data_IF_769380032627
#
_entry.id   IF_769380032627
#
_cell.length_a   1.000
_cell.length_b   1.000
_cell.length_c   1.000
_cell.angle_alpha   90.00
_cell.angle_beta   90.00
_cell.angle_gamma   90.00
#
_symmetry.space_group_name_H-M   'P 1'
#
loop_
_entity.id
_entity.type
_entity.pdbx_description
1 polymer ?
#
# COMPACT_ATOMS: atom_id res chain seq x y z
N UNK A 1 4.56 32.35 -5.08
CA UNK A 1 3.74 30.70 -4.89
C UNK A 1 4.29 29.89 -5.83
N UNK A 2 5.39 28.59 -5.71
CA UNK A 2 5.23 27.95 -6.98
C UNK A 2 4.18 27.32 -8.00
N UNK A 3 4.04 27.79 -9.40
CA UNK A 3 2.58 27.12 -9.55
C UNK A 3 2.75 25.69 -9.50
N UNK A 4 1.61 25.15 -9.23
CA UNK A 4 1.54 23.81 -8.94
C UNK A 4 2.17 22.99 -10.49
N UNK A 5 2.76 22.54 -10.83
CA UNK A 5 2.96 21.89 -12.18
C UNK A 5 2.09 20.79 -12.33
N UNK A 6 1.61 20.51 -13.61
CA UNK A 6 0.29 19.49 -13.84
C UNK A 6 1.61 17.84 -14.09
N UNK A 7 0.92 17.33 -13.62
CA UNK A 7 1.59 15.84 -13.21
C UNK A 7 1.23 15.18 -14.83
N UNK A 8 2.15 14.88 -15.23
CA UNK A 8 1.98 14.57 -16.59
C UNK A 8 1.44 13.15 -16.40
N UNK A 9 0.33 12.53 -17.66
CA UNK A 9 -0.76 11.50 -17.85
C UNK A 9 0.14 9.98 -17.32
N UNK A 10 1.46 10.48 -18.16
CA UNK A 10 3.13 9.12 -18.29
C UNK A 10 3.24 9.23 -16.80
N UNK A 11 3.26 9.86 -16.02
CA UNK A 11 3.75 10.09 -14.47
C UNK A 11 3.14 8.94 -13.56
N UNK A 12 1.74 9.34 -13.70
CA UNK A 12 0.85 7.58 -13.43
C UNK A 12 1.06 6.46 -13.48
N UNK A 13 1.10 6.67 -14.89
CA UNK A 13 1.84 5.19 -15.31
C UNK A 13 2.74 4.19 -14.92
N UNK A 14 3.93 5.24 -14.82
CA UNK A 14 5.10 4.60 -14.11
C UNK A 14 4.76 3.98 -13.01
N UNK A 15 4.08 5.39 -12.34
CA UNK A 15 3.67 4.61 -10.43
C UNK A 15 2.73 3.56 -10.17
N UNK A 16 1.80 3.33 -11.33
CA UNK A 16 0.94 2.31 -11.31
C UNK A 16 1.59 1.20 -11.55
N UNK A 17 2.79 0.94 -13.02
CA UNK A 17 4.05 0.02 -13.24
C UNK A 17 4.80 -0.32 -12.05
N UNK A 18 5.24 0.83 -10.45
CA UNK A 18 5.83 0.36 -9.64
C UNK A 18 5.33 -0.05 -8.64
N UNK A 19 3.51 -0.38 -8.68
CA UNK A 19 2.77 -0.99 -7.83
C UNK A 19 2.06 -2.13 -8.44
N UNK A 20 2.26 -2.58 -8.85
CA UNK A 20 2.16 -3.78 -9.68
C UNK A 20 3.53 -4.74 -9.71
N UNK A 21 4.40 -3.80 -9.59
CA UNK A 21 6.32 -5.07 -9.59
C UNK A 21 6.48 -5.11 -7.79
N UNK A 22 5.77 -4.03 -7.16
CA UNK A 22 5.59 -4.02 -5.26
C UNK A 22 4.41 -5.83 -5.19
N UNK A 23 3.61 -5.55 -5.50
CA UNK A 23 2.86 -6.67 -5.35
C UNK A 23 3.11 -8.33 -6.04
N UNK A 24 3.82 -8.04 -7.31
CA UNK A 24 4.63 -9.13 -7.69
C UNK A 24 5.69 -9.42 -7.01
N UNK A 25 6.48 -8.05 -6.96
CA UNK A 25 7.48 -9.07 -5.70
C UNK A 25 7.30 -9.55 -4.71
N UNK A 26 6.53 -8.88 -3.73
CA UNK A 26 5.61 -9.70 -2.41
C UNK A 26 5.10 -11.13 -2.97
N UNK A 27 4.23 -11.36 -3.71
CA UNK A 27 4.00 -12.43 -4.26
C UNK A 27 4.49 -13.50 -4.36
N UNK A 28 5.79 -13.53 -5.62
CA UNK A 28 7.00 -14.23 -5.93
C UNK A 28 7.73 -14.50 -4.55
N UNK A 29 8.05 -13.67 -3.36
CA UNK A 29 8.81 -13.83 -2.38
C UNK A 29 8.19 -14.84 -1.52
N UNK A 30 6.67 -14.44 -1.25
CA UNK A 30 6.34 -15.95 -0.63
C UNK A 30 5.41 -17.28 -1.19
N UNK A 31 5.41 -17.00 -2.29
CA UNK A 31 4.25 -18.06 -3.29
C UNK A 31 4.88 -19.44 -3.11
N UNK A 32 6.02 -19.58 -2.49
CA UNK A 32 6.37 -21.40 -1.92
C UNK A 32 5.89 -21.64 -0.98
N UNK A 33 5.45 -20.89 -0.18
CA UNK A 33 4.69 -21.23 0.99
C UNK A 33 3.27 -21.93 0.64
N UNK A 34 2.60 -21.12 -0.32
CA UNK A 34 1.20 -20.96 -0.42
C UNK A 34 0.89 -22.02 -1.87
N UNK A 35 -0.78 -22.21 -1.72
CA UNK A 35 -1.31 -22.91 -3.43
C UNK A 35 -1.41 -21.81 -3.65
N UNK A 36 -0.83 -21.60 -5.22
CA UNK A 36 -1.08 -20.54 -5.88
C UNK A 36 -1.75 -21.34 -7.40
N UNK A 37 -2.34 -20.27 -8.42
CA UNK A 37 -2.94 -21.27 -9.28
C UNK A 37 -1.85 -21.41 -10.54
N UNK A 38 -0.34 -21.57 -10.44
CA UNK A 38 0.91 -21.72 -11.32
C UNK A 38 0.61 -23.41 -10.33
N UNK A 39 0.47 -23.49 -8.94
CA UNK A 39 1.13 -24.46 -8.87
C UNK A 39 0.54 -25.51 -8.81
N UNK A 40 -1.01 -25.02 -8.52
CA UNK A 40 -2.32 -25.88 -9.34
C UNK A 40 -2.34 -26.74 -11.00
N UNK A 41 -1.59 -25.73 -11.59
CA UNK A 41 -1.76 -25.98 -13.46
C UNK A 41 -0.03 -26.73 -13.22
N UNK A 42 0.50 -26.85 -12.21
CA UNK A 42 1.53 -28.22 -11.98
C UNK A 42 1.05 -29.08 -11.90
N UNK A 43 0.83 -28.85 -11.08
CA UNK A 43 0.15 -30.55 -10.32
C UNK A 43 -2.14 -30.06 -10.19
N UNK A 44 -2.07 -31.03 -10.91
CA UNK A 44 -3.65 -30.98 -11.54
C UNK A 44 -4.91 -31.76 -10.52
N UNK A 45 -3.72 -32.70 -9.71
CA UNK A 45 -4.32 -33.23 -8.78
C UNK A 45 -4.16 -32.62 -7.19
N UNK A 46 -3.91 -31.41 -6.85
CA UNK A 46 -4.32 -30.85 -6.02
C UNK A 46 -5.78 -29.45 -5.69
N UNK A 47 -6.03 -30.56 -5.26
CA UNK A 47 -7.85 -29.87 -5.04
C UNK A 47 -7.67 -29.52 -4.02
N UNK A 48 -6.56 -28.34 -3.35
CA UNK A 48 -7.02 -27.36 -2.11
C UNK A 48 -7.38 -26.37 -3.05
N UNK A 49 -7.93 -25.12 -2.43
CA UNK A 49 -8.28 -24.00 -2.90
C UNK A 49 -6.82 -23.30 -3.06
N UNK A 50 -6.89 -22.53 -4.15
CA UNK A 50 -6.03 -21.21 -3.96
C UNK A 50 -5.91 -20.36 -2.41
N UNK A 51 -4.55 -20.10 -2.04
CA UNK A 51 -4.07 -20.05 -0.58
C UNK A 51 -3.77 -18.87 -1.19
N UNK A 52 -2.75 -18.08 -1.90
CA UNK A 52 -2.32 -16.75 -2.09
C UNK A 52 -2.84 -16.50 -3.87
N UNK A 53 -3.16 -15.25 -3.90
CA UNK A 53 -3.98 -15.04 -5.27
C UNK A 53 -2.99 -13.26 -5.36
N UNK A 54 -2.90 -12.47 -6.71
CA UNK A 54 -2.77 -11.40 -7.27
C UNK A 54 -3.29 -11.42 -8.09
N UNK A 55 -3.81 -9.86 -7.88
CA UNK A 55 -5.02 -9.25 -9.24
C UNK A 55 -4.07 -7.92 -9.39
N UNK A 56 -4.41 -7.69 -10.71
CA UNK A 56 -3.93 -6.53 -11.08
C UNK A 56 -5.12 -5.98 -12.30
N UNK A 57 -5.75 -4.78 -12.05
CA UNK A 57 -6.95 -3.97 -13.15
C UNK A 57 -7.30 -2.98 -12.59
N UNK A 58 -8.26 -2.42 -13.65
CA UNK A 58 -8.45 -0.94 -13.09
C UNK A 58 -8.83 -0.26 -11.77
N UNK A 59 -9.24 -0.93 -10.89
CA UNK A 59 -8.99 -0.58 -9.43
C UNK A 59 -7.68 -1.02 -8.53
N UNK A 60 -6.54 -1.25 -9.58
CA UNK A 60 -5.38 -1.34 -8.57
C UNK A 60 -4.85 -2.98 -8.37
N UNK A 61 -3.79 -2.73 -7.94
CA UNK A 61 -3.01 -3.59 -8.06
C UNK A 61 -3.22 -4.54 -6.31
N UNK A 62 -3.77 -6.11 -6.25
CA UNK A 62 -3.91 -6.64 -5.27
C UNK A 62 -3.25 -7.74 -4.76
N UNK A 63 -3.18 -8.30 -3.24
CA UNK A 63 -2.41 -9.30 -3.19
C UNK A 63 -3.44 -9.83 -1.79
N UNK A 64 -4.28 -11.29 -2.39
CA UNK A 64 -4.26 -12.04 -1.56
C UNK A 64 -4.21 -13.15 -0.44
N UNK A 65 -4.20 -13.42 0.85
CA UNK A 65 -3.60 -14.29 1.50
C UNK A 65 -5.05 -15.22 1.99
N UNK A 66 -5.34 -16.47 1.94
CA UNK A 66 -6.21 -17.17 2.33
C UNK A 66 -5.95 -18.70 2.48
N UNK A 67 -5.34 -18.71 3.99
CA UNK A 67 -4.16 -19.98 4.50
C UNK A 67 -4.76 -20.13 6.24
N UNK A 68 -5.80 -21.26 6.60
CA UNK A 68 -6.26 -21.42 7.87
C UNK A 68 -6.84 -20.00 8.22
N UNK A 69 -6.00 -19.51 9.33
CA UNK A 69 -6.89 -18.45 9.91
C UNK A 69 -6.62 -16.80 9.19
N UNK A 70 -5.82 -16.82 7.87
CA UNK A 70 -5.48 -15.88 7.17
C UNK A 70 -5.96 -15.87 6.44
N UNK A 71 -6.84 -14.65 6.47
CA UNK A 71 -8.05 -13.99 5.02
C UNK A 71 -7.75 -12.94 5.00
N UNK A 72 -6.97 -12.37 4.61
CA UNK A 72 -6.58 -10.71 4.20
C UNK A 72 -6.45 -10.58 2.57
N UNK A 73 -6.84 -8.84 2.49
CA UNK A 73 -5.95 -8.47 1.26
C UNK A 73 -5.56 -7.05 1.36
N UNK A 74 -4.26 -6.98 0.46
CA UNK A 74 -3.59 -5.92 0.78
C UNK A 74 -3.67 -5.56 -1.03
N UNK A 75 -3.73 -3.97 -1.39
CA UNK A 75 -3.95 -3.57 -2.08
C UNK A 75 -2.91 -1.67 -2.28
N UNK A 76 -2.57 -1.83 -3.82
CA UNK A 76 -2.17 -0.51 -3.49
C UNK A 76 -2.34 0.44 -5.17
N UNK A 77 -3.31 1.27 -5.21
CA UNK A 77 -3.80 2.10 -6.57
C UNK A 77 -3.05 3.42 -6.68
N UNK A 78 -2.94 4.03 -7.71
CA UNK A 78 -3.04 5.46 -8.01
C UNK A 78 -4.08 6.14 -8.23
N UNK A 79 -4.25 7.20 -8.29
CA UNK A 79 -5.79 8.09 -8.18
C UNK A 79 -5.04 9.43 -9.41
N UNK A 80 -5.10 10.17 -9.61
CA UNK A 80 -5.35 11.03 -10.79
C UNK A 80 -6.35 11.65 -10.94
N UNK A 81 -6.34 13.32 -10.10
CA UNK A 81 -7.47 13.96 -9.93
C UNK A 81 -6.84 15.81 -10.10
N UNK A 82 -7.63 16.25 -11.13
CA UNK A 82 -6.82 17.38 -11.21
C UNK A 82 -5.39 18.26 -11.13
N UNK A 83 -4.78 17.47 -11.35
CA UNK A 83 -3.05 17.84 -11.17
C UNK A 83 -2.23 17.29 -9.98
N UNK A 84 -3.43 16.40 -9.45
CA UNK A 84 -2.86 15.24 -7.95
C UNK A 84 -2.54 14.18 -8.52
N UNK A 85 -1.19 13.75 -7.66
CA UNK A 85 -1.15 12.01 -8.07
C UNK A 85 -1.41 11.56 -6.67
N UNK A 86 -2.19 10.59 -6.13
CA UNK A 86 -2.89 10.41 -4.93
C UNK A 86 -2.22 8.86 -5.03
N UNK A 87 -1.24 8.39 -3.93
CA UNK A 87 -1.24 6.98 -3.85
C UNK A 87 -2.31 5.96 -2.83
N UNK A 88 -3.19 5.41 -3.15
CA UNK A 88 -3.86 4.68 -1.86
C UNK A 88 -3.26 2.91 -1.37
N UNK A 89 -2.75 2.87 -0.16
CA UNK A 89 -2.47 2.15 0.16
C UNK A 89 -4.01 1.15 0.76
N UNK A 90 -4.49 -0.37 0.79
CA UNK A 90 -5.25 -0.35 1.02
C UNK A 90 -5.37 -1.49 2.07
N UNK A 91 -6.36 -2.27 2.87
CA UNK A 91 -6.11 -3.83 3.70
C UNK A 91 -7.78 -4.11 3.68
N UNK A 92 -8.13 -5.07 3.34
CA UNK A 92 -9.26 -5.64 3.36
C UNK A 92 -9.59 -5.85 5.25
N UNK A 93 -10.69 -5.93 5.96
CA UNK A 93 -10.79 -5.83 7.40
C UNK A 93 -12.00 -6.52 7.39
N UNK A 94 -11.67 -7.83 7.85
CA UNK A 94 -12.92 -8.61 8.13
C UNK A 94 -13.43 -8.85 9.74
N UNK A 95 -12.39 -8.71 10.52
CA UNK A 95 -12.57 -8.49 12.08
C UNK A 95 -13.74 -7.59 12.66
N UNK A 96 -14.65 -7.82 13.40
CA UNK A 96 -16.25 -7.69 14.07
C UNK A 96 -15.77 -6.79 15.05
N UNK A 97 -15.96 -5.63 15.08
CA UNK A 97 -15.41 -4.46 15.81
C UNK A 97 -14.61 -4.12 15.88
N UNK A 98 -13.81 -4.05 14.89
CA UNK A 98 -12.07 -3.20 15.08
C UNK A 98 -11.87 -2.43 15.26
N UNK A 99 -10.87 -1.87 16.22
CA UNK A 99 -10.61 -0.74 16.68
C UNK A 99 -9.90 0.29 15.79
N UNK A 100 -10.82 0.66 14.76
CA UNK A 100 -10.42 2.09 14.27
C UNK A 100 -9.45 2.82 14.47
N UNK A 101 -10.19 3.45 15.71
CA UNK A 101 -9.35 3.99 16.53
C UNK A 101 -8.41 4.35 17.22
N UNK A 102 -8.15 3.14 17.39
CA UNK A 102 -6.40 2.50 17.99
C UNK A 102 -5.69 2.34 16.73
N UNK A 103 -6.37 1.90 15.57
CA UNK A 103 -5.66 1.77 14.36
C UNK A 103 -5.31 3.49 13.90
N UNK A 104 -5.91 4.10 13.71
CA UNK A 104 -5.73 5.62 13.58
C UNK A 104 -4.48 6.47 14.10
N UNK A 105 -4.91 6.30 15.52
CA UNK A 105 -3.92 6.46 16.81
C UNK A 105 -2.44 6.06 16.37
N UNK A 106 -2.32 5.03 16.21
CA UNK A 106 -1.18 4.84 15.80
C UNK A 106 -0.56 4.60 14.88
N UNK A 107 -1.45 4.83 13.14
CA UNK A 107 -0.67 5.28 12.39
C UNK A 107 -0.31 6.68 12.38
N UNK A 108 -0.85 7.59 13.17
CA UNK A 108 -0.84 9.15 13.23
C UNK A 108 0.39 8.92 14.16
N UNK A 109 0.71 8.39 15.05
CA UNK A 109 2.31 7.83 16.21
C UNK A 109 3.12 7.78 15.17
N UNK A 110 3.15 6.84 14.50
CA UNK A 110 4.07 6.32 13.11
C UNK A 110 4.46 7.26 12.16
N UNK A 111 3.69 8.00 11.80
CA UNK A 111 4.11 9.45 10.88
C UNK A 111 4.40 10.55 10.92
N UNK A 112 3.77 11.07 12.50
CA UNK A 112 4.59 11.70 13.30
C UNK A 112 5.91 11.45 13.48
N UNK A 113 6.54 10.52 13.88
CA UNK A 113 7.96 10.24 13.98
C UNK A 113 8.89 10.07 12.96
N UNK A 114 8.13 9.68 11.75
CA UNK A 114 8.77 9.19 10.78
C UNK A 114 8.68 10.59 9.60
N UNK A 115 8.19 11.49 9.48
CA UNK A 115 7.44 12.58 8.59
C UNK A 115 8.88 13.11 7.95
N UNK A 116 10.22 13.26 9.24
CA UNK A 116 11.14 14.22 9.43
C UNK A 116 12.66 13.02 8.65
N UNK A 117 12.40 12.02 8.66
CA UNK A 117 13.32 11.52 8.25
C UNK A 117 13.52 11.41 6.82
N UNK A 118 14.86 11.61 6.23
CA UNK A 118 15.25 11.35 5.08
C UNK A 118 14.76 10.18 4.44
N UNK A 119 14.37 10.52 2.99
CA UNK A 119 14.35 9.56 1.82
C UNK A 119 15.89 8.14 1.87
N UNK A 120 15.99 7.44 2.06
CA UNK A 120 17.13 6.33 1.78
C UNK A 120 16.90 5.69 0.13
N UNK A 121 18.42 5.64 0.10
CA UNK A 121 18.48 4.89 -1.33
C UNK A 121 18.83 5.53 -2.60
N UNK A 122 17.67 7.50 -2.14
CA UNK A 122 18.35 8.13 -3.25
C UNK A 122 19.93 9.31 -3.49
N UNK A 123 20.66 9.00 -5.08
CA UNK A 123 21.66 10.24 -4.42
C UNK A 123 21.43 11.62 -4.61
N UNK A 124 20.47 11.93 -5.66
CA UNK A 124 20.47 13.16 -5.62
C UNK A 124 19.12 13.89 -4.64
N UNK A 125 18.61 13.10 -4.13
CA UNK A 125 17.31 13.49 -2.68
C UNK A 125 17.84 12.99 -1.63
N UNK A 126 18.81 12.89 -1.28
CA UNK A 126 19.57 12.73 0.14
C UNK A 126 18.94 13.28 1.57
N UNK A 127 18.41 14.30 1.24
CA UNK A 127 18.02 15.34 2.24
C UNK A 127 16.62 15.80 2.08
N UNK A 128 16.17 15.07 0.88
CA UNK A 128 14.24 15.30 1.12
C UNK A 128 13.84 14.23 2.05
N UNK A 129 12.89 14.31 3.07
CA UNK A 129 12.14 14.09 3.78
C UNK A 129 11.18 13.10 3.07
N UNK A 130 10.59 12.23 4.14
CA UNK A 130 9.10 11.76 3.87
C UNK A 130 8.24 12.31 2.93
N UNK A 131 7.92 13.20 4.64
CA UNK A 131 6.97 14.17 4.01
C UNK A 131 6.94 14.94 3.10
N UNK A 132 8.16 15.15 2.88
CA UNK A 132 8.14 16.11 1.33
C UNK A 132 7.92 15.16 0.09
N UNK A 133 8.10 13.81 0.04
CA UNK A 133 7.26 12.89 -0.96
C UNK A 133 6.10 12.31 -1.00
N UNK A 134 5.63 12.17 0.43
CA UNK A 134 4.30 11.30 0.65
C UNK A 134 3.57 12.67 1.70
N UNK A 135 2.55 12.87 0.79
CA UNK A 135 2.43 13.99 1.58
C UNK A 135 0.55 13.55 2.75
N UNK A 136 0.49 13.56 3.89
CA UNK A 136 -0.60 13.29 4.32
C UNK A 136 -1.18 14.43 4.65
N UNK A 137 -2.43 14.82 5.08
CA UNK A 137 -3.46 15.82 6.19
C UNK A 137 -3.13 16.15 7.12
N UNK A 138 -2.73 16.91 7.79
CA UNK A 138 -2.45 17.22 9.83
C UNK A 138 -3.01 16.15 10.29
N UNK A 139 -4.45 16.48 10.63
CA UNK A 139 -5.11 15.36 10.51
C UNK A 139 -5.89 14.40 10.03
N UNK A 140 -4.69 12.97 10.23
CA UNK A 140 -4.16 11.63 9.60
C UNK A 140 -5.60 10.99 9.53
N UNK A 141 -7.05 11.17 10.07
CA UNK A 141 -8.17 10.85 10.08
C UNK A 141 -8.94 11.10 8.52
N UNK A 142 -8.20 12.42 7.95
CA UNK A 142 -8.59 13.39 6.48
C UNK A 142 -7.84 12.31 5.90
N UNK A 143 -6.70 11.90 5.96
CA UNK A 143 -6.33 10.87 4.57
C UNK A 143 -6.72 9.62 5.19
N UNK A 144 -7.41 8.91 5.59
CA UNK A 144 -8.14 7.56 5.67
C UNK A 144 -9.58 7.51 5.32
N UNK A 145 -10.01 6.39 4.81
CA UNK A 145 -11.71 6.32 4.25
C UNK A 145 -11.69 4.91 4.63
N UNK A 146 -12.72 4.42 5.36
CA UNK A 146 -13.61 3.02 5.93
C UNK A 146 -15.04 2.71 5.19
N UNK A 147 -14.76 1.62 4.37
CA UNK A 147 -15.65 1.28 3.79
C UNK A 147 -16.32 0.08 4.29
N UNK A 148 -17.91 -0.09 5.17
CA UNK A 148 -18.03 -0.49 5.66
C UNK A 148 -18.94 -1.28 4.69
N UNK A 149 -19.06 -3.01 4.70
CA UNK A 149 -19.76 -3.27 3.26
C UNK A 149 -20.40 -4.68 4.08
N UNK A 150 -21.78 -4.81 4.27
CA UNK A 150 -23.29 -6.09 4.41
C UNK A 150 -22.34 -7.18 3.85
N UNK A 151 -22.13 -7.90 4.65
CA UNK A 151 -21.53 -9.70 4.95
C UNK A 151 -20.24 -9.25 3.74
N UNK A 152 -19.81 -8.58 3.49
CA UNK A 152 -17.73 -8.64 3.29
C UNK A 152 -16.88 -7.51 4.00
N UNK A 153 -15.94 -8.79 3.88
CA UNK A 153 -14.43 -7.49 4.27
C UNK A 153 -14.80 -5.77 3.91
N UNK A 154 -14.73 -5.59 5.21
CA UNK A 154 -14.76 -3.61 5.21
C UNK A 154 -13.35 -3.46 4.45
N UNK A 155 -12.95 -2.27 4.48
CA UNK A 155 -11.79 -1.79 3.52
C UNK A 155 -11.20 -0.16 4.47
N UNK A 156 -10.16 -0.64 4.56
CA UNK A 156 -9.38 0.68 4.99
C UNK A 156 -8.11 1.22 4.36
N UNK A 157 -8.65 2.26 3.59
CA UNK A 157 -7.73 3.13 3.01
C UNK A 157 -7.02 4.02 3.22
N UNK A 158 -5.41 4.34 2.81
CA UNK A 158 -4.92 5.29 3.80
C UNK A 158 -4.35 5.80 1.91
N UNK A 159 -4.71 6.91 2.42
CA UNK A 159 -4.48 7.97 0.81
C UNK A 159 -3.31 8.96 1.15
N UNK A 160 -2.12 8.59 0.03
CA UNK A 160 -0.87 9.87 0.31
C UNK A 160 -0.53 10.51 -0.99
N UNK A 161 -0.66 12.10 -0.66
CA UNK A 161 -0.75 12.94 -2.14
C UNK A 161 0.68 12.83 -2.36
N UNK A 162 1.12 12.49 -3.72
CA UNK A 162 2.73 12.55 -4.12
C UNK A 162 3.28 13.92 -5.07
N UNK A 163 4.65 14.28 -3.96
CA UNK A 163 5.15 15.62 -4.73
C UNK A 163 5.44 15.37 -6.26
N UNK A 164 5.13 16.15 -7.27
CA UNK A 164 5.45 16.48 -8.40
C UNK A 164 6.83 16.86 -8.46
N UNK A 165 7.26 17.79 -7.54
CA UNK A 165 8.45 17.91 -7.77
C UNK A 165 9.81 16.79 -7.48
N UNK A 166 9.79 15.81 -7.07
CA UNK A 166 10.76 14.89 -7.35
C UNK A 166 10.24 13.46 -7.89
N UNK A 167 9.52 13.33 -8.56
CA UNK A 167 8.56 12.24 -9.25
C UNK A 167 9.83 11.72 -10.38
N UNK A 168 10.25 13.00 -10.92
CA UNK A 168 11.45 12.40 -11.97
C UNK A 168 12.47 11.22 -11.63
N UNK A 169 12.85 12.07 -10.59
CA UNK A 169 14.14 11.71 -9.72
C UNK A 169 13.91 10.02 -8.73
N UNK A 170 12.40 9.92 -8.86
CA UNK A 170 12.38 8.99 -8.09
C UNK A 170 12.07 8.04 -8.62
N UNK A 171 11.56 8.14 -10.26
CA UNK A 171 10.97 7.29 -11.31
C UNK A 171 12.09 6.94 -12.32
N UNK A 172 12.97 7.45 -12.01
CA UNK A 172 14.48 7.13 -12.51
C UNK A 172 15.25 6.02 -11.98
N UNK A 173 14.80 5.56 -11.24
CA UNK A 173 15.43 4.75 -9.81
C UNK A 173 14.64 3.99 -9.02
N UNK A 174 13.52 3.00 -10.34
CA UNK A 174 12.44 2.35 -9.56
C UNK A 174 12.52 1.04 -8.52
N UNK A 175 14.14 0.79 -8.24
CA UNK A 175 13.96 -0.56 -7.14
C UNK A 175 14.09 0.57 -5.97
N UNK A 176 14.58 1.48 -5.89
CA UNK A 176 14.62 2.70 -5.04
C UNK A 176 13.26 3.02 -4.07
N UNK A 177 12.82 3.55 -5.99
CA UNK A 177 11.22 4.16 -5.12
C UNK A 177 9.97 3.33 -4.97
N UNK A 178 10.03 1.96 -5.12
CA UNK A 178 9.12 0.59 -5.13
C UNK A 178 9.68 0.71 -3.33
N UNK A 179 10.85 0.57 -2.53
CA UNK A 179 11.59 0.39 -1.31
C UNK A 179 10.83 1.27 -0.07
N UNK A 180 10.38 2.30 -0.90
CA UNK A 180 10.49 3.63 -0.42
C UNK A 180 8.82 3.51 -0.12
N UNK A 181 8.13 3.47 -1.64
CA UNK A 181 6.70 3.11 -1.43
C UNK A 181 6.68 1.90 0.33
N UNK A 182 7.05 0.70 -0.09
CA UNK A 182 6.97 -0.30 0.25
C UNK A 182 7.17 0.48 2.34
N UNK A 183 8.56 0.77 2.39
CA UNK A 183 8.73 1.02 3.81
C UNK A 183 7.89 2.11 4.67
N UNK A 184 7.40 3.48 3.60
CA UNK A 184 6.98 4.42 4.54
C UNK A 184 5.36 3.99 4.02
N UNK A 185 4.51 3.67 3.37
CA UNK A 185 3.75 3.56 3.01
C UNK A 185 2.60 2.52 2.98
N UNK A 186 3.38 0.92 2.71
CA UNK A 186 2.50 0.16 3.04
C UNK A 186 3.02 -1.09 4.13
N UNK A 187 4.24 -1.28 4.99
CA UNK A 187 4.86 -1.70 6.07
C UNK A 187 4.29 -0.99 7.03
N UNK A 188 3.97 0.14 7.45
CA UNK A 188 2.87 1.05 8.28
C UNK A 188 2.07 0.73 8.87
N UNK A 189 0.90 0.21 7.95
CA UNK A 189 -0.12 -0.17 7.89
C UNK A 189 -0.17 -0.87 7.99
N UNK A 190 0.20 -2.65 7.32
CA UNK A 190 0.19 -3.79 7.49
C UNK A 190 0.86 -3.97 9.21
N UNK A 191 1.67 -3.41 9.80
CA UNK A 191 2.20 -3.95 11.08
C UNK A 191 1.27 -3.42 11.82
N UNK A 192 0.59 -2.06 11.96
CA UNK A 192 0.06 -1.72 12.96
C UNK A 192 -1.76 -2.18 12.59
N UNK A 193 -1.94 -2.51 11.66
CA UNK A 193 -3.41 -3.36 11.31
C UNK A 193 -2.86 -4.62 12.10
N UNK A 194 -1.99 -5.56 11.70
CA UNK A 194 -1.77 -6.78 12.18
C UNK A 194 -2.26 -6.88 13.72
N UNK A 195 -0.86 -5.39 14.29
CA UNK A 195 -0.93 -5.24 15.31
C UNK A 195 -2.36 -5.36 16.19
N UNK A 196 -3.08 -4.11 16.23
CA UNK A 196 -4.44 -3.67 16.46
C UNK A 196 -5.48 -5.29 16.23
N UNK A 197 -5.36 -5.96 15.25
CA UNK A 197 -6.23 -7.21 14.97
C UNK A 197 -5.42 -8.00 15.98
N UNK A 198 -4.44 -8.54 16.65
CA UNK A 198 -4.40 -9.30 17.96
C UNK A 198 -4.44 -8.59 19.59
N UNK A 199 -4.92 -7.27 19.68
CA UNK A 199 -5.52 -6.66 20.72
C UNK A 199 -6.26 -7.60 21.40
N UNK A 200 -7.25 -7.75 20.04
CA UNK A 200 -8.70 -8.52 19.62
C UNK A 200 -8.68 -9.95 20.35
N UNK A 201 -7.73 -10.60 20.43
CA UNK A 201 -7.56 -11.97 20.53
C UNK A 201 -6.58 -12.11 21.67
N UNK A 202 -6.34 -11.11 22.35
CA UNK A 202 -5.97 -11.38 23.98
C UNK A 202 -6.58 -11.28 24.95
#
# INVERSE_FOLDING_TARGET
>A
MPGKRKIPPKTAELIDTALEAIIDQWYLSVSDYYVTAEKKTDNPGLEVPEELKRFHDETGHRIKFNKGDLDFTYGLSVLTEDDTCTLEVSVNNKVPNFNYTELVRRLASYYQTNKDKTIEGFKKLKKIRNCEVFHLNENLQESMMFEEREGKADIVRLSFGVEGEYLEDLLADPPNFMELIHKYCVAPLRRVYADVYRIKRK
#
